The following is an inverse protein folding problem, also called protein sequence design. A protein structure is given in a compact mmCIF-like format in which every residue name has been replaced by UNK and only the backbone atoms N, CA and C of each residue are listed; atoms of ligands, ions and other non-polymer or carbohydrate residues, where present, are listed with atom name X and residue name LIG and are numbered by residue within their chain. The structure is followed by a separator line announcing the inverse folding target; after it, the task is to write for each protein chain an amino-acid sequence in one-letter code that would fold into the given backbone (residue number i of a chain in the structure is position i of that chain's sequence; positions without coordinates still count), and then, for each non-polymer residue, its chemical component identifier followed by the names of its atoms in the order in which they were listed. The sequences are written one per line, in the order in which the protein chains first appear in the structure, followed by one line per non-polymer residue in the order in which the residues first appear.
data_IF_507389659148
#
_entry.id   IF_507389659148
#
_cell.length_a   1.000
_cell.length_b   1.000
_cell.length_c   1.000
_cell.angle_alpha   90.00
_cell.angle_beta   90.00
_cell.angle_gamma   90.00
#
_symmetry.space_group_name_H-M   'P 1'
#
loop_
_entity.id
_entity.type
_entity.pdbx_description
1 polymer ?
#
# COMPACT_ATOMS: atom_id res chain seq x y z
N UNK A 1 -3.34 -11.28 -1.57
CA UNK A 1 -4.02 -12.14 -0.07
C UNK A 1 -2.83 -12.19 0.45
N UNK A 2 -2.84 -11.71 1.58
CA UNK A 2 -1.94 -11.75 2.66
C UNK A 2 -2.26 -12.44 3.89
N UNK A 3 -2.41 -13.35 4.45
CA UNK A 3 -2.56 -14.01 5.47
C UNK A 3 -1.13 -13.75 6.78
N UNK A 4 -1.45 -12.71 8.45
CA UNK A 4 -0.48 -12.69 8.92
C UNK A 4 -1.23 -13.25 10.60
N UNK A 5 -1.36 -14.44 10.68
CA UNK A 5 -1.05 -14.79 12.14
C UNK A 5 0.20 -14.67 13.09
N UNK A 6 -0.11 -14.45 14.16
CA UNK A 6 1.06 -14.32 14.97
C UNK A 6 0.59 -15.72 15.90
N UNK A 7 1.76 -16.52 15.86
CA UNK A 7 1.50 -18.12 16.43
C UNK A 7 2.80 -17.83 17.89
N UNK A 8 3.47 -16.84 18.01
CA UNK A 8 4.38 -17.38 18.99
C UNK A 8 4.82 -16.06 20.09
N UNK A 9 4.10 -14.95 20.25
CA UNK A 9 4.73 -14.01 20.83
C UNK A 9 3.38 -13.40 22.23
N UNK A 10 4.48 -12.75 22.96
CA UNK A 10 4.45 -12.91 24.69
C UNK A 10 2.73 -12.69 24.96
N UNK A 11 2.03 -13.04 26.29
CA UNK A 11 0.85 -13.22 26.40
C UNK A 11 -0.40 -12.25 26.63
N UNK A 12 0.64 -11.17 26.51
CA UNK A 12 -0.13 -10.01 26.45
C UNK A 12 -0.26 -8.95 25.12
N UNK A 13 -0.29 -9.30 24.14
CA UNK A 13 -0.59 -9.12 22.51
C UNK A 13 -1.51 -9.70 22.64
N UNK A 14 -2.49 -9.04 22.11
CA UNK A 14 -4.31 -9.49 21.53
C UNK A 14 -3.40 -10.61 20.03
N UNK A 15 -3.95 -11.38 19.87
CA UNK A 15 -3.62 -12.19 18.88
C UNK A 15 -4.44 -11.22 17.63
N UNK A 16 -3.45 -10.87 16.63
CA UNK A 16 -3.78 -9.84 15.67
C UNK A 16 -4.58 -11.17 14.42
N UNK A 17 -5.36 -11.67 13.57
CA UNK A 17 -6.19 -12.08 12.62
C UNK A 17 -6.82 -11.26 11.94
N UNK A 18 -5.29 -10.74 10.88
CA UNK A 18 -5.30 -9.35 9.90
C UNK A 18 -5.53 -10.43 8.68
N UNK A 19 -6.46 -10.30 7.71
CA UNK A 19 -6.80 -10.54 5.99
C UNK A 19 -6.42 -9.37 5.50
N UNK A 20 -5.37 -9.35 4.63
CA UNK A 20 -5.21 -8.13 3.87
C UNK A 20 -4.87 -8.41 2.52
N UNK A 21 -6.02 -7.67 1.92
CA UNK A 21 -6.11 -7.85 0.18
C UNK A 21 -5.61 -6.68 -0.64
N UNK A 22 -4.75 -6.44 -1.37
CA UNK A 22 -3.96 -4.89 -2.29
C UNK A 22 -4.45 -5.28 -3.81
N UNK A 23 -5.38 -4.88 -3.92
CA UNK A 23 -5.88 -4.38 -5.69
C UNK A 23 -4.76 -3.64 -5.93
N UNK A 24 -4.56 -4.03 -6.86
CA UNK A 24 -3.62 -3.01 -8.10
C UNK A 24 -3.52 -2.66 -9.56
N UNK A 25 -3.41 -1.77 -9.54
CA UNK A 25 -3.62 -0.90 -11.25
C UNK A 25 -2.64 -0.17 -11.52
N UNK A 26 -1.90 -0.14 -12.82
CA UNK A 26 -0.87 1.00 -13.15
C UNK A 26 -1.25 0.87 -15.06
N UNK A 27 -0.98 2.42 -14.98
CA UNK A 27 -1.05 2.76 -16.78
C UNK A 27 -0.44 3.78 -16.70
N UNK A 28 0.77 3.01 -17.89
CA UNK A 28 1.84 3.81 -18.69
C UNK A 28 0.86 5.02 -19.44
N UNK A 29 1.69 6.57 -18.94
CA UNK A 29 1.47 7.19 -19.98
C UNK A 29 2.10 8.01 -20.96
N UNK A 30 3.34 7.08 -20.85
CA UNK A 30 4.53 7.00 -21.69
C UNK A 30 6.17 8.13 -21.35
N UNK A 31 7.26 8.49 -21.63
CA UNK A 31 7.92 8.98 -21.22
C UNK A 31 8.61 8.76 -19.84
N UNK A 32 8.07 7.52 -19.19
CA UNK A 32 7.98 6.83 -17.64
C UNK A 32 7.31 7.07 -16.64
N UNK A 33 6.24 8.21 -17.12
CA UNK A 33 4.75 8.81 -16.50
C UNK A 33 3.82 7.42 -16.15
N UNK A 34 3.65 7.28 -15.10
CA UNK A 34 2.52 6.02 -14.74
C UNK A 34 1.42 6.64 -14.01
N UNK A 35 0.12 5.73 -14.25
CA UNK A 35 -0.82 6.53 -13.49
C UNK A 35 -0.61 4.84 -12.31
N UNK A 36 -0.98 5.53 -11.00
CA UNK A 36 -1.41 4.01 -9.96
C UNK A 36 -1.91 3.69 -8.95
N UNK A 37 -2.92 2.68 -9.04
CA UNK A 37 -3.83 2.79 -7.44
C UNK A 37 -3.28 1.06 -7.11
N UNK A 38 -2.76 1.08 -5.92
CA UNK A 38 -2.15 0.09 -5.08
C UNK A 38 -3.16 0.06 -3.52
N UNK A 39 -4.06 0.19 -3.33
CA UNK A 39 -4.76 0.44 -1.91
C UNK A 39 -4.49 -1.14 -1.40
N UNK A 40 -4.11 -1.29 0.60
CA UNK A 40 -4.17 -2.51 0.66
C UNK A 40 -5.58 -2.27 1.61
N UNK A 41 -6.50 -3.29 1.98
CA UNK A 41 -7.44 -3.70 2.15
C UNK A 41 -6.86 -4.20 3.61
N UNK A 42 -7.48 -3.79 4.59
CA UNK A 42 -7.39 -4.91 5.81
C UNK A 42 -8.55 -5.13 6.34
N UNK A 43 -8.69 -6.51 6.91
CA UNK A 43 -9.45 -6.92 7.49
C UNK A 43 -9.17 -7.49 9.30
N UNK A 44 -9.28 -7.00 10.04
CA UNK A 44 -9.33 -8.12 11.49
C UNK A 44 -10.39 -9.05 11.91
N UNK A 45 -10.00 -10.59 11.64
CA UNK A 45 -11.43 -11.01 11.60
C UNK A 45 -11.28 -11.15 13.54
N UNK A 46 -10.60 -10.33 14.46
CA UNK A 46 -11.16 -10.95 15.68
C UNK A 46 -12.14 -9.87 16.45
N UNK A 47 -12.22 -8.34 15.63
CA UNK A 47 -12.49 -7.33 16.55
C UNK A 47 -13.64 -6.63 15.51
N UNK A 48 -13.50 -6.71 13.93
CA UNK A 48 -14.40 -6.87 13.02
C UNK A 48 -13.78 -5.56 12.44
N UNK A 49 -12.95 -4.81 13.08
CA UNK A 49 -12.30 -3.56 12.70
C UNK A 49 -11.64 -4.08 10.98
N UNK A 50 -12.72 -2.90 9.87
CA UNK A 50 -11.79 -2.37 8.73
C UNK A 50 -10.95 -1.48 8.42
N UNK A 51 -10.59 -1.65 6.98
CA UNK A 51 -10.40 -0.47 6.18
C UNK A 51 -10.21 -0.62 4.48
N UNK A 52 -10.57 0.46 3.94
CA UNK A 52 -11.02 -0.01 2.75
C UNK A 52 -10.62 1.63 1.96
N UNK A 53 -9.14 1.80 1.97
CA UNK A 53 -9.26 2.86 1.16
C UNK A 53 -8.60 2.66 -0.09
N UNK A 54 -9.57 3.76 -0.98
CA UNK A 54 -8.88 4.25 -2.62
C UNK A 54 -7.94 4.92 -2.95
N UNK A 55 -7.18 4.73 -3.82
CA UNK A 55 -6.55 5.88 -4.00
C UNK A 55 -5.64 5.73 -5.89
N UNK A 56 -5.46 7.06 -6.30
CA UNK A 56 -5.26 7.01 -7.50
C UNK A 56 -3.58 8.15 -7.29
N UNK A 57 -2.91 7.96 -7.62
CA UNK A 57 -1.16 8.11 -7.65
C UNK A 57 -0.88 8.28 -8.97
N UNK A 58 0.68 8.81 -9.27
CA UNK A 58 1.32 9.14 -10.27
C UNK A 58 3.06 9.11 -9.87
N UNK A 59 3.40 8.33 -10.97
CA UNK A 59 4.85 8.33 -10.47
C UNK A 59 5.61 8.79 -11.99
N UNK A 60 6.68 8.67 -11.62
CA UNK A 60 8.10 8.68 -12.57
C UNK A 60 9.11 8.01 -12.57
N UNK A 61 9.43 7.30 -13.39
CA UNK A 61 10.10 6.48 -14.04
C UNK A 61 11.70 7.13 -14.62
N UNK A 62 12.58 7.67 -14.72
CA UNK A 62 13.91 8.19 -14.64
C UNK A 62 15.32 7.52 -15.06
N UNK A 63 15.52 7.15 -16.60
CA UNK A 63 16.73 6.34 -16.08
C UNK A 63 17.88 7.49 -16.86
N UNK A 64 18.97 7.46 -16.13
CA UNK A 64 20.83 7.86 -15.87
C UNK A 64 21.04 6.86 -15.93
N UNK A 65 22.13 6.87 -17.45
CA UNK A 65 23.68 6.68 -17.32
C UNK A 65 22.76 4.65 -16.83
N UNK A 66 23.12 4.25 -15.54
CA UNK A 66 23.44 2.97 -15.34
C UNK A 66 22.07 2.69 -13.95
N UNK A 67 21.77 4.01 -13.92
CA UNK A 67 20.84 4.06 -13.01
C UNK A 67 19.25 4.36 -13.28
N UNK A 68 18.50 3.89 -12.53
CA UNK A 68 16.86 4.18 -12.80
C UNK A 68 16.22 4.42 -11.40
N UNK A 69 15.93 5.92 -11.34
CA UNK A 69 15.27 6.00 -10.65
C UNK A 69 13.81 6.22 -10.78
N UNK A 70 12.62 5.66 -9.43
CA UNK A 70 11.39 5.86 -9.87
C UNK A 70 10.65 6.52 -8.23
N UNK A 71 9.68 7.35 -8.64
CA UNK A 71 9.00 8.33 -7.49
C UNK A 71 8.04 7.98 -8.01
N UNK A 72 7.32 7.82 -6.36
CA UNK A 72 5.90 8.28 -7.01
C UNK A 72 5.37 8.66 -5.91
N UNK A 73 3.61 9.43 -5.73
CA UNK A 73 3.07 9.71 -4.70
C UNK A 73 1.42 8.80 -5.47
N UNK A 74 1.10 8.89 -3.76
CA UNK A 74 -0.63 8.10 -4.45
C UNK A 74 -1.11 8.38 -2.92
N UNK A 75 -1.81 9.66 -3.16
CA UNK A 75 -3.02 9.79 -2.33
C UNK A 75 -4.49 9.03 -1.84
N UNK A 76 -4.68 8.27 -0.60
CA UNK A 76 -5.60 7.15 -0.55
C UNK A 76 -6.79 8.11 0.23
N UNK A 77 -7.47 7.61 -0.05
CA UNK A 77 -8.95 7.92 1.07
C UNK A 77 -9.41 6.85 1.25
N UNK A 78 -10.14 6.92 2.65
CA UNK A 78 -10.95 5.85 2.89
C UNK A 78 -12.12 5.55 2.14
N UNK A 79 -12.95 4.66 1.67
CA UNK A 79 -14.47 4.50 1.43
C UNK A 79 -14.74 3.65 2.07
N UNK A 80 -14.69 3.33 3.25
CA UNK A 80 -15.04 2.60 4.11
C UNK A 80 -14.08 1.85 5.16
N UNK A 81 -14.44 2.35 6.48
CA UNK A 81 -13.54 1.82 7.56
C UNK A 81 -14.55 2.00 8.82
N UNK A 82 -14.53 0.79 9.49
CA UNK A 82 -14.74 0.72 11.11
C UNK A 82 -13.02 0.25 11.90
N UNK A 83 -13.54 0.83 13.67
CA UNK A 83 -13.11 0.51 14.31
C UNK A 83 -11.85 1.82 14.72
N UNK A 84 -11.17 1.61 15.79
CA UNK A 84 -10.36 2.89 16.40
C UNK A 84 -9.08 2.96 15.43
N UNK A 85 -8.34 4.11 15.05
CA UNK A 85 -7.07 4.72 14.77
C UNK A 85 -7.25 4.07 13.32
N UNK A 86 -8.05 3.54 12.55
CA UNK A 86 -8.35 3.38 10.95
C UNK A 86 -7.95 4.98 10.58
N UNK A 87 -6.62 5.19 9.15
CA UNK A 87 -6.98 6.36 8.33
C UNK A 87 -8.01 6.79 7.42
N UNK A 88 -8.72 8.37 7.71
CA UNK A 88 -9.39 8.36 6.89
C UNK A 88 -9.00 9.08 5.34
N UNK A 89 -7.62 9.11 5.72
CA UNK A 89 -6.97 9.33 4.56
C UNK A 89 -5.15 9.17 4.70
N UNK A 90 -4.70 8.88 3.70
CA UNK A 90 -3.25 8.51 4.03
C UNK A 90 -2.37 9.08 2.51
N UNK A 91 -1.31 9.27 2.66
CA UNK A 91 -0.13 9.20 1.12
C UNK A 91 0.74 8.67 1.26
N UNK A 92 0.79 7.69 0.23
CA UNK A 92 1.86 6.84 0.12
C UNK A 92 3.21 7.82 -0.40
N UNK A 93 4.53 7.81 -0.42
CA UNK A 93 5.67 7.91 -0.88
C UNK A 93 6.46 7.19 -1.32
N UNK A 94 6.75 6.79 -2.44
CA UNK A 94 8.28 6.25 -2.53
C UNK A 94 9.34 6.28 -3.65
N UNK A 95 10.15 6.01 -2.97
CA UNK A 95 11.63 6.50 -3.78
C UNK A 95 12.44 5.12 -4.04
N UNK A 96 12.61 4.47 -5.38
CA UNK A 96 13.17 3.84 -5.84
C UNK A 96 14.53 3.62 -6.62
N UNK A 97 15.78 3.24 -6.38
CA UNK A 97 16.84 3.52 -7.41
C UNK A 97 17.59 1.63 -7.47
N UNK A 98 17.60 1.63 -8.59
CA UNK A 98 18.20 0.38 -9.45
C UNK A 98 19.69 0.88 -10.05
N UNK A 99 20.64 -0.16 -9.23
CA UNK A 99 21.63 0.04 -10.10
C UNK A 99 21.95 -1.11 -11.09
N UNK A 100 22.29 -0.71 -12.46
CA UNK A 100 22.67 -1.68 -13.81
C UNK A 100 23.57 -2.26 -13.66
N UNK A 101 23.92 -3.29 -13.69
CA UNK A 101 25.65 -3.40 -14.09
C UNK A 101 26.62 -3.14 -15.36
#
# INVERSE_FOLDING_TARGET
LTWQASFAGDKDRKDVNILAFQPFAFYQLGGGTYLRAAPIWAYNLKTDDYSVPLGVGIGQVIKEGKTVYNIFVEPQFSVADDGPGQPEWQVFLGFNMQFLN
#
